data_IF_546741974493
#
_entry.id   IF_546741974493
#
_cell.length_a   1.000
_cell.length_b   1.000
_cell.length_c   1.000
_cell.angle_alpha   90.00
_cell.angle_beta   90.00
_cell.angle_gamma   90.00
#
_symmetry.space_group_name_H-M   'P 1'
#
loop_
_entity.id
_entity.type
_entity.pdbx_description
1 polymer ?
#
# COMPACT_ATOMS: atom_id res chain seq x y z
N UNK A 1 -11.45 -7.60 17.72
CA UNK A 1 -13.10 -7.79 18.01
C UNK A 1 -13.16 -9.40 18.10
N UNK A 2 -13.64 -9.64 16.32
CA UNK A 2 -14.28 -11.04 16.02
C UNK A 2 -12.86 -11.63 16.01
N UNK A 3 -11.62 -11.49 16.02
CA UNK A 3 -10.63 -12.44 15.83
C UNK A 3 -9.89 -12.36 16.92
N UNK A 4 -9.74 -11.50 17.77
CA UNK A 4 -9.09 -11.49 19.22
C UNK A 4 -7.62 -11.20 18.86
N UNK A 5 -7.94 -9.80 17.90
CA UNK A 5 -6.33 -8.86 17.38
C UNK A 5 -5.72 -9.85 16.48
N UNK A 6 -6.36 -10.87 15.66
CA UNK A 6 -5.44 -11.55 14.67
C UNK A 6 -5.58 -11.28 13.35
N UNK A 7 -6.29 -9.39 13.68
CA UNK A 7 -6.64 -8.64 11.74
C UNK A 7 -5.33 -8.19 12.19
N UNK A 8 -4.46 -7.66 10.62
CA UNK A 8 -3.57 -6.65 10.48
C UNK A 8 -4.30 -5.45 9.06
N UNK A 9 -4.30 -4.77 9.04
CA UNK A 9 -4.92 -3.51 8.61
C UNK A 9 -3.77 -3.40 7.88
N UNK A 10 -4.11 -3.28 6.02
CA UNK A 10 -3.23 -3.22 5.21
C UNK A 10 -3.87 -2.11 4.43
N UNK A 11 -3.16 -1.12 3.93
CA UNK A 11 -3.94 -0.21 3.72
C UNK A 11 -3.02 0.45 2.35
N UNK A 12 -4.01 0.42 1.15
CA UNK A 12 -3.03 0.68 -0.38
C UNK A 12 -3.62 2.30 -0.56
N UNK A 13 -2.69 2.95 -1.96
CA UNK A 13 -3.74 4.11 -2.54
C UNK A 13 -4.63 3.66 -3.33
N UNK A 14 -4.34 2.55 -3.86
CA UNK A 14 -5.03 1.97 -5.50
C UNK A 14 -4.64 2.44 -6.41
N UNK A 15 -4.91 1.00 -7.81
CA UNK A 15 -3.97 1.80 -8.74
C UNK A 15 -4.64 1.92 -9.82
N UNK A 16 -5.73 1.04 -9.92
CA UNK A 16 -7.13 0.90 -11.18
C UNK A 16 -7.85 2.32 -10.71
N UNK A 17 -8.05 3.24 -11.86
CA UNK A 17 -9.03 3.92 -12.36
C UNK A 17 -10.72 3.89 -12.43
N UNK A 18 -10.27 2.52 -12.40
CA UNK A 18 -12.05 2.12 -12.67
C UNK A 18 -12.74 1.65 -11.02
N UNK A 19 -11.92 1.94 -10.32
CA UNK A 19 -12.32 1.34 -8.51
C UNK A 19 -12.46 3.35 -8.58
N UNK A 20 -12.23 3.71 -8.66
CA UNK A 20 -12.21 5.22 -8.17
C UNK A 20 -13.72 6.17 -9.09
N UNK A 21 -13.30 5.31 -10.40
CA UNK A 21 -14.33 5.83 -11.75
C UNK A 21 -16.08 5.98 -10.90
N UNK A 22 -15.99 4.46 -10.78
CA UNK A 22 -17.33 3.90 -10.04
C UNK A 22 -17.61 4.05 -8.95
N UNK A 23 -16.89 4.09 -7.92
CA UNK A 23 -17.27 4.65 -6.23
C UNK A 23 -16.94 6.36 -6.56
N UNK A 24 -16.89 7.13 -7.16
CA UNK A 24 -17.19 8.61 -7.54
C UNK A 24 -15.90 9.29 -6.76
N UNK A 25 -14.28 8.83 -7.03
CA UNK A 25 -13.68 9.34 -6.13
C UNK A 25 -12.14 9.93 -7.16
N UNK A 26 -11.70 10.67 -7.02
CA UNK A 26 -11.16 11.17 -8.22
C UNK A 26 -9.47 10.62 -7.47
N UNK A 27 -8.56 9.85 -8.80
CA UNK A 27 -7.72 9.24 -8.71
C UNK A 27 -6.05 10.22 -8.67
N UNK A 28 -5.87 11.11 -9.04
CA UNK A 28 -5.21 12.35 -8.34
C UNK A 28 -5.28 12.49 -7.11
N UNK A 29 -6.52 12.94 -6.22
CA UNK A 29 -6.40 12.60 -4.87
C UNK A 29 -6.68 11.60 -3.87
N UNK A 30 -6.18 10.71 -4.55
CA UNK A 30 -5.56 9.44 -3.77
C UNK A 30 -4.77 9.41 -3.35
N UNK A 31 -3.61 9.82 -3.00
CA UNK A 31 -2.82 9.96 -1.90
C UNK A 31 -3.43 10.88 -0.66
N UNK A 32 -3.98 12.27 -1.33
CA UNK A 32 -4.58 12.84 -0.12
C UNK A 32 -6.02 12.22 0.89
N UNK A 33 -6.70 11.38 0.00
CA UNK A 33 -7.38 10.95 0.80
C UNK A 33 -7.09 9.37 1.78
N UNK A 34 -5.99 8.74 1.10
CA UNK A 34 -5.21 7.88 1.62
C UNK A 34 -4.77 7.86 3.17
N UNK A 35 -4.23 9.15 2.97
CA UNK A 35 -3.17 8.90 4.33
C UNK A 35 -4.67 10.13 4.91
N UNK A 36 -5.28 10.90 4.75
CA UNK A 36 -6.63 11.20 5.34
C UNK A 36 -7.08 10.16 6.28
N UNK A 37 -7.78 9.64 5.75
CA UNK A 37 -8.58 8.18 5.63
C UNK A 37 -7.45 7.32 7.07
N UNK A 38 -6.69 7.36 6.81
CA UNK A 38 -5.55 6.38 7.47
C UNK A 38 -5.27 7.16 8.87
N UNK A 39 -5.17 8.16 8.89
CA UNK A 39 -4.96 8.93 9.90
C UNK A 39 -6.45 9.25 10.92
N UNK A 40 -7.57 9.33 10.10
CA UNK A 40 -9.05 9.21 10.80
C UNK A 40 -9.09 8.09 11.50
N UNK A 41 -8.75 6.79 11.08
CA UNK A 41 -9.23 5.74 11.32
C UNK A 41 -8.19 5.13 12.25
N UNK A 42 -6.75 5.85 12.53
CA UNK A 42 -6.10 4.87 13.10
C UNK A 42 -5.89 5.87 14.13
N UNK A 43 -6.78 7.24 13.95
CA UNK A 43 -7.13 8.22 15.54
C UNK A 43 -8.42 7.96 16.43
N UNK A 44 -9.58 7.33 15.77
CA UNK A 44 -10.22 7.08 16.29
C UNK A 44 -10.07 5.80 17.06
N UNK A 45 -9.37 4.46 16.72
CA UNK A 45 -8.83 3.45 17.81
C UNK A 45 -8.68 4.10 18.93
N UNK A 46 -7.94 5.33 18.73
CA UNK A 46 -7.74 5.16 20.20
C UNK A 46 -8.68 6.36 21.40
N UNK A 47 -9.18 7.04 20.41
CA UNK A 47 -10.24 8.31 20.48
C UNK A 47 -11.49 7.66 20.85
N UNK A 48 -12.13 6.35 20.41
CA UNK A 48 -13.69 6.05 20.37
C UNK A 48 -14.38 6.29 19.35
N UNK A 49 -13.94 7.98 18.86
CA UNK A 49 -14.63 9.13 17.80
C UNK A 49 -13.74 9.03 16.60
N UNK A 50 -14.69 8.73 15.59
CA UNK A 50 -14.07 9.44 14.22
C UNK A 50 -14.05 11.24 13.84
N UNK A 51 -13.47 11.86 13.67
CA UNK A 51 -13.70 13.34 13.45
C UNK A 51 -12.95 13.52 12.63
N UNK A 52 -13.02 14.09 11.46
CA UNK A 52 -12.85 15.22 10.19
C UNK A 52 -12.20 16.22 10.21
N UNK A 53 -11.54 16.79 9.52
CA UNK A 53 -11.03 18.33 9.85
C UNK A 53 -11.62 18.88 8.07
N UNK A 54 -12.88 18.20 7.48
CA UNK A 54 -13.22 18.33 6.52
C UNK A 54 -12.99 18.36 5.07
N UNK A 55 -11.33 18.41 4.68
CA UNK A 55 -10.63 18.10 4.09
C UNK A 55 -11.05 17.51 2.07
N UNK A 56 -11.27 16.24 3.14
CA UNK A 56 -11.89 15.13 1.56
C UNK A 56 -13.05 14.91 2.31
N UNK A 57 -13.90 15.08 3.20
CA UNK A 57 -15.12 14.63 3.82
C UNK A 57 -15.32 15.18 5.00
N UNK A 58 -16.37 15.72 5.09
CA UNK A 58 -17.36 16.18 6.04
C UNK A 58 -18.18 15.73 7.08
N UNK A 59 -18.47 15.66 8.13
CA UNK A 59 -19.79 14.97 8.94
C UNK A 59 -19.36 15.34 10.64
N UNK A 60 -20.44 15.03 11.45
CA UNK A 60 -20.36 15.16 12.52
C UNK A 60 -19.68 14.45 13.53
N UNK A 61 -19.30 14.69 14.70
CA UNK A 61 -18.30 13.78 15.28
C UNK A 61 -19.01 12.52 15.69
N UNK A 62 -18.54 11.32 15.17
CA UNK A 62 -19.62 10.11 15.32
C UNK A 62 -18.59 8.96 16.38
N UNK A 63 -19.05 8.37 17.53
CA UNK A 63 -18.76 7.14 17.57
C UNK A 63 -18.03 5.87 17.26
N UNK A 64 -17.31 5.26 17.26
CA UNK A 64 -16.83 4.31 16.43
C UNK A 64 -17.26 2.70 17.32
N UNK A 65 -18.07 1.80 16.82
CA UNK A 65 -18.25 0.65 17.81
C UNK A 65 -18.15 -0.08 16.60
N UNK A 66 -17.69 -1.47 17.46
CA UNK A 66 -17.03 -1.66 18.41
C UNK A 66 -16.07 -1.14 18.88
N UNK A 67 -15.48 -0.99 19.96
CA UNK A 67 -14.13 -0.13 20.84
C UNK A 67 -13.20 -1.65 19.94
N UNK A 68 -12.01 -1.04 20.09
CA UNK A 68 -10.96 -1.77 19.39
C UNK A 68 -10.20 -2.72 20.21
N UNK A 69 -10.13 -3.71 19.61
CA UNK A 69 -9.71 -4.79 20.97
C UNK A 69 -7.96 -4.87 21.44
N UNK A 70 -7.31 -3.84 20.60
CA UNK A 70 -5.95 -4.24 20.89
C UNK A 70 -5.78 -2.32 20.59
N UNK A 71 -5.25 -1.90 21.30
CA UNK A 71 -4.66 -0.47 21.78
C UNK A 71 -3.95 -0.09 20.27
N UNK A 72 -3.28 -0.65 19.50
CA UNK A 72 -2.33 -0.43 18.48
C UNK A 72 -2.80 -1.46 17.78
N UNK A 73 -3.37 -1.20 16.37
CA UNK A 73 -3.93 -1.77 15.27
C UNK A 73 -2.98 -1.87 14.24
N UNK A 74 -2.23 -3.48 14.14
CA UNK A 74 -1.41 -3.26 13.30
C UNK A 74 -2.07 -2.91 11.83
N UNK A 75 -0.63 -2.02 11.01
CA UNK A 75 -1.29 -1.65 9.74
C UNK A 75 0.45 -1.49 9.43
N UNK A 76 0.06 -1.80 7.82
CA UNK A 76 1.29 -1.88 6.75
C UNK A 76 0.70 -1.30 5.51
N UNK A 77 1.23 -0.76 4.82
CA UNK A 77 1.47 0.02 3.42
C UNK A 77 2.27 -0.40 2.54
N UNK A 78 1.73 -0.87 1.29
CA UNK A 78 2.59 -0.80 0.20
C UNK A 78 3.42 0.37 0.08
N UNK A 79 4.77 0.24 0.21
CA UNK A 79 5.50 1.65 -0.69
C UNK A 79 6.41 1.33 -1.95
N UNK A 80 5.64 2.44 -2.57
CA UNK A 80 5.76 2.27 -4.50
C UNK A 80 6.73 3.56 -4.78
N UNK A 81 6.65 4.48 -3.72
CA UNK A 81 7.34 5.65 -4.26
C UNK A 81 8.21 6.52 -2.57
N UNK A 82 9.16 7.39 -3.09
CA UNK A 82 9.91 7.90 -2.31
C UNK A 82 9.19 8.54 -1.45
N UNK A 83 7.92 9.25 -1.52
CA UNK A 83 7.12 10.01 -0.71
C UNK A 83 6.57 9.07 -0.08
N UNK A 84 5.63 8.14 -0.40
CA UNK A 84 5.16 7.11 0.34
C UNK A 84 6.42 6.11 2.45
N UNK A 85 7.38 6.24 1.42
CA UNK A 85 8.69 5.92 2.16
C UNK A 85 8.62 6.28 3.29
N UNK A 86 8.78 8.33 2.80
CA UNK A 86 9.55 8.75 3.92
C UNK A 86 7.93 9.13 4.61
N UNK A 87 6.76 9.36 4.23
CA UNK A 87 5.73 9.30 4.76
C UNK A 87 5.38 8.36 6.21
N UNK A 88 5.66 7.09 6.08
CA UNK A 88 5.72 5.77 6.32
C UNK A 88 6.54 5.74 7.42
N UNK A 89 7.92 6.31 6.81
CA UNK A 89 9.07 6.65 8.10
C UNK A 89 8.94 7.28 9.27
N UNK A 90 8.43 8.82 9.08
CA UNK A 90 8.44 9.64 9.77
C UNK A 90 6.93 9.42 10.74
N UNK A 91 6.87 8.22 10.92
CA UNK A 91 5.10 7.79 11.83
C UNK A 91 5.74 6.57 12.42
N UNK A 92 7.00 5.56 11.87
CA UNK A 92 7.44 4.41 12.16
C UNK A 92 6.74 3.58 12.25
N UNK A 93 5.86 3.55 10.79
CA UNK A 93 4.38 2.20 10.49
C UNK A 93 5.51 1.58 9.25
N UNK A 94 5.43 0.50 9.43
CA UNK A 94 5.65 -0.76 8.44
C UNK A 94 5.39 -0.46 7.10
N UNK A 95 6.52 -0.98 6.06
CA UNK A 95 6.41 -0.89 4.98
C UNK A 95 6.13 -2.73 4.21
N UNK A 96 5.26 -2.76 3.39
CA UNK A 96 5.13 -3.74 2.71
C UNK A 96 5.90 -3.35 0.90
N UNK A 97 7.32 -4.33 1.26
CA UNK A 97 8.15 -4.20 0.24
C UNK A 97 7.46 -4.84 -1.23
N UNK A 98 7.11 -4.61 -2.10
CA UNK A 98 6.50 -4.41 -3.66
C UNK A 98 7.80 -5.90 -3.97
N UNK A 99 7.13 -7.16 -4.64
CA UNK A 99 7.63 -8.28 -5.41
C UNK A 99 8.53 -8.23 -6.41
N UNK A 100 7.86 -7.16 -6.82
CA UNK A 100 8.71 -6.77 -8.55
C UNK A 100 9.63 -5.93 -8.68
N UNK A 101 10.55 -5.17 -7.43
CA UNK A 101 11.42 -4.62 -7.49
C UNK A 101 12.96 -5.40 -6.88
N UNK A 102 14.08 -4.84 -7.48
CA UNK A 102 15.06 -5.67 -7.48
C UNK A 102 15.70 -5.46 -5.99
N UNK A 103 16.61 -6.81 -5.40
CA UNK A 103 17.17 -6.30 -3.89
C UNK A 103 18.36 -5.26 -3.99
N UNK A 104 18.35 -4.54 -4.50
CA UNK A 104 19.32 -3.10 -4.26
C UNK A 104 17.94 -2.16 -4.36
N UNK A 105 17.00 -2.25 -5.13
CA UNK A 105 16.16 -1.20 -5.38
C UNK A 105 15.21 -1.58 -3.61
N UNK A 106 14.87 -2.50 -2.97
CA UNK A 106 14.75 -2.89 -1.62
C UNK A 106 15.43 -2.08 -0.73
N UNK A 107 16.91 -2.23 -0.76
CA UNK A 107 18.02 -2.19 0.27
C UNK A 107 17.67 -0.34 0.41
N UNK A 108 17.89 0.42 -0.92
CA UNK A 108 17.80 1.84 -1.06
C UNK A 108 16.78 2.46 -0.75
N UNK A 109 15.18 1.70 -0.68
CA UNK A 109 14.20 1.83 0.06
C UNK A 109 13.99 1.78 1.13
N UNK A 110 14.63 0.56 1.84
CA UNK A 110 14.63 0.21 3.12
C UNK A 110 16.50 1.29 4.13
N UNK A 111 17.03 1.98 3.15
CA UNK A 111 18.12 3.04 3.43
C UNK A 111 17.09 4.03 4.10
N UNK A 112 16.85 4.70 3.12
CA UNK A 112 15.42 5.88 2.92
C UNK A 112 14.81 6.22 4.15
N UNK A 113 14.13 4.69 4.48
CA UNK A 113 13.02 5.05 5.20
C UNK A 113 13.82 4.74 6.82
N UNK A 114 14.99 4.12 6.69
CA UNK A 114 15.56 3.69 8.29
C UNK A 114 16.12 4.95 8.37
N UNK A 115 17.12 5.94 7.71
CA UNK A 115 17.26 7.01 7.53
C UNK A 115 16.40 8.49 8.24
N UNK A 116 15.24 8.56 7.58
CA UNK A 116 13.83 9.20 7.85
C UNK A 116 13.50 8.58 9.92
N UNK A 117 13.28 7.62 9.51
CA UNK A 117 12.31 6.99 10.80
C UNK A 117 13.69 7.04 12.30
N UNK A 118 14.54 7.35 11.68
CA UNK A 118 15.54 7.60 12.68
C UNK A 118 15.59 8.99 13.33
N UNK A 119 15.29 9.62 12.46
CA UNK A 119 15.37 10.99 12.47
C UNK A 119 14.51 11.85 13.28
N UNK A 120 13.23 11.26 13.47
CA UNK A 120 12.24 11.24 14.07
C UNK A 120 12.04 9.91 14.76
N UNK A 121 13.07 9.91 15.24
CA UNK A 121 13.37 8.84 17.16
C UNK A 121 12.43 7.44 16.91
N UNK A 122 12.47 6.65 15.97
CA UNK A 122 11.57 5.60 16.00
C UNK A 122 12.69 4.26 15.58
N UNK A 123 12.64 3.71 16.61
CA UNK A 123 13.36 2.41 16.39
C UNK A 123 13.06 1.30 15.91
N UNK A 124 13.94 1.56 14.63
CA UNK A 124 13.76 0.96 13.21
C UNK A 124 14.23 -0.68 13.52
N UNK A 125 14.60 -0.95 14.36
CA UNK A 125 15.04 -2.46 14.69
C UNK A 125 13.63 -3.09 15.16
N UNK A 126 12.65 -2.38 15.87
CA UNK A 126 11.17 -2.66 16.10
C UNK A 126 10.12 -2.85 15.07
N UNK A 127 10.00 -2.31 13.69
CA UNK A 127 9.59 -2.21 12.51
C UNK A 127 9.00 -3.45 12.07
N UNK A 128 7.96 -3.78 12.08
CA UNK A 128 7.42 -5.31 11.39
C UNK A 128 7.12 -4.61 9.85
N UNK A 129 8.41 -5.02 9.11
CA UNK A 129 8.55 -4.91 7.51
C UNK A 129 8.30 -5.68 7.10
N UNK A 130 7.32 -6.02 5.57
CA UNK A 130 6.88 -7.47 5.00
C UNK A 130 7.64 -7.18 3.74
N UNK A 131 8.67 -8.27 3.23
CA UNK A 131 8.19 -8.66 2.01
C UNK A 131 7.29 -9.71 0.91
N UNK A 132 6.96 -9.01 0.08
CA UNK A 132 6.11 -9.63 -1.28
C UNK A 132 7.09 -10.91 -1.73
N UNK A 133 6.41 -12.00 -2.54
CA UNK A 133 7.12 -12.38 -3.43
C UNK A 133 6.30 -13.19 -4.20
N UNK A 134 6.49 -13.40 -5.20
CA UNK A 134 5.68 -14.77 -6.46
C UNK A 134 7.12 -15.70 -6.23
N UNK A 135 6.48 -16.81 -5.49
CA UNK A 135 7.01 -18.11 -5.17
C UNK A 135 6.63 -19.16 -6.11
N UNK A 136 7.57 -19.97 -6.71
CA UNK A 136 7.47 -21.37 -7.46
C UNK A 136 8.29 -21.94 -7.08
N UNK A 137 7.81 -23.07 -6.73
CA UNK A 137 8.95 -24.69 -6.02
C UNK A 137 9.34 -25.46 -6.75
N UNK A 138 9.68 -26.87 -7.31
CA UNK A 138 9.51 -27.29 -7.92
C UNK A 138 11.13 -28.14 -7.93
N UNK A 139 11.20 -29.44 -8.20
CA UNK A 139 12.14 -30.53 -8.01
C UNK A 139 13.52 -29.81 -9.36
N UNK A 140 12.26 -29.65 -9.79
CA UNK A 140 13.02 -28.89 -11.79
C UNK A 140 12.91 -27.39 -11.90
N UNK A 141 13.93 -26.91 -12.10
CA UNK A 141 13.95 -25.11 -11.52
C UNK A 141 13.69 -25.02 -13.29
N UNK A 142 13.97 -25.15 -14.08
CA UNK A 142 13.14 -24.74 -15.03
C UNK A 142 12.21 -24.65 -15.68
N UNK A 143 11.12 -26.48 -14.66
CA UNK A 143 9.47 -26.26 -14.86
C UNK A 143 8.77 -25.05 -13.77
N UNK A 144 9.52 -24.90 -12.48
CA UNK A 144 9.50 -23.98 -11.68
C UNK A 144 9.00 -22.15 -12.24
N UNK A 145 10.28 -22.32 -13.59
CA UNK A 145 10.59 -20.68 -13.72
C UNK A 145 9.26 -20.54 -14.83
N UNK A 146 9.03 -21.61 -15.69
CA UNK A 146 8.43 -21.82 -16.92
C UNK A 146 6.93 -21.40 -16.32
N UNK A 147 6.01 -21.94 -15.32
CA UNK A 147 5.60 -21.84 -14.74
C UNK A 147 4.90 -20.40 -14.28
N UNK A 148 6.06 -19.53 -13.85
CA UNK A 148 6.39 -18.69 -13.43
C UNK A 148 5.86 -17.45 -14.63
N UNK A 149 6.91 -17.87 -15.75
CA UNK A 149 7.09 -16.95 -16.47
C UNK A 149 5.09 -17.30 -17.11
N UNK A 150 4.30 -18.07 -16.82
CA UNK A 150 3.30 -18.40 -17.53
C UNK A 150 2.09 -17.35 -17.27
N UNK A 151 2.54 -17.97 -15.72
CA UNK A 151 1.59 -17.02 -14.46
C UNK A 151 1.43 -15.37 -15.01
N UNK A 152 2.54 -14.96 -14.80
CA UNK A 152 2.98 -13.68 -15.17
C UNK A 152 2.57 -13.03 -16.24
N UNK A 153 2.79 -13.52 -17.50
CA UNK A 153 2.14 -12.94 -18.55
C UNK A 153 0.61 -12.98 -18.45
N UNK A 154 -0.21 -13.94 -18.51
CA UNK A 154 -1.43 -13.71 -17.77
C UNK A 154 -2.03 -12.81 -16.65
N UNK A 155 -1.32 -12.64 -15.80
CA UNK A 155 -1.29 -11.52 -14.59
C UNK A 155 -1.44 -10.11 -15.47
N UNK A 156 0.07 -10.11 -16.23
CA UNK A 156 -0.15 -8.46 -16.52
C UNK A 156 -1.15 -8.32 -17.47
N UNK A 157 -1.10 -8.84 -18.94
CA UNK A 157 -3.08 -8.99 -19.56
C UNK A 157 -3.85 -8.54 -18.89
N UNK A 158 -3.89 -9.24 -17.60
CA UNK A 158 -5.08 -8.64 -16.87
C UNK A 158 -4.74 -7.72 -16.00
N UNK A 159 -3.38 -7.07 -15.81
CA UNK A 159 -3.36 -5.75 -15.17
C UNK A 159 -3.40 -4.72 -16.21
N UNK A 160 -2.46 -5.04 -17.27
CA UNK A 160 -3.04 -3.80 -18.59
C UNK A 160 -4.77 -3.75 -18.74
N UNK A 161 -5.39 -4.81 -19.29
CA UNK A 161 -6.58 -4.63 -18.98
C UNK A 161 -7.80 -4.14 -18.00
N UNK A 162 -7.62 -4.19 -16.56
CA UNK A 162 -8.10 -3.76 -15.84
C UNK A 162 -7.75 -1.93 -15.75
N UNK A 163 -6.65 -1.96 -15.67
CA UNK A 163 -6.09 -0.24 -16.13
C UNK A 163 -6.86 0.74 -17.32
N UNK A 164 -7.03 -0.20 -18.48
CA UNK A 164 -7.51 0.42 -19.52
C UNK A 164 -9.04 0.30 -19.86
N UNK A 165 -9.77 -0.22 -18.93
CA UNK A 165 -11.39 -0.75 -18.67
C UNK A 165 -12.04 0.25 -19.38
N UNK A 166 -11.67 1.71 -19.09
CA UNK A 166 -12.27 3.01 -19.62
C UNK A 166 -11.54 3.87 -20.81
N UNK A 167 -11.65 3.60 -21.87
CA UNK A 167 -10.50 4.19 -22.69
C UNK A 167 -10.69 5.74 -22.64
N UNK A 168 -11.18 6.56 -22.29
CA UNK A 168 -11.26 8.00 -21.70
C UNK A 168 -10.21 8.00 -20.19
N UNK A 169 -9.53 7.18 -19.67
CA UNK A 169 -8.87 7.52 -18.68
C UNK A 169 -7.94 8.23 -18.73
N UNK A 170 -7.61 9.37 -18.59
CA UNK A 170 -6.57 10.21 -18.75
C UNK A 170 -5.31 9.92 -17.95
N UNK A 171 -4.25 9.88 -18.14
CA UNK A 171 -3.17 9.05 -17.10
C UNK A 171 -3.03 9.70 -16.22
N UNK A 172 -3.29 9.12 -14.93
CA UNK A 172 -2.93 10.45 -13.72
C UNK A 172 -1.19 10.26 -13.18
N UNK A 173 -1.26 11.42 -12.75
CA UNK A 173 0.27 11.70 -12.62
C UNK A 173 0.67 10.72 -11.46
N UNK A 174 2.03 10.42 -11.17
CA UNK A 174 2.19 9.37 -9.89
C UNK A 174 2.28 8.12 -10.20
N UNK A 175 1.77 7.76 -10.97
CA UNK A 175 1.46 6.27 -11.80
C UNK A 175 2.28 5.27 -12.48
N UNK A 176 3.35 6.70 -13.21
CA UNK A 176 4.30 6.41 -14.65
C UNK A 176 5.68 5.55 -13.92
N UNK A 177 5.78 5.34 -12.51
CA UNK A 177 6.66 4.34 -11.86
C UNK A 177 6.45 2.65 -12.20
N UNK A 178 4.96 2.11 -11.54
CA UNK A 178 4.84 1.26 -11.63
C UNK A 178 5.01 0.69 -13.39
N UNK A 179 4.67 1.33 -14.61
CA UNK A 179 4.74 1.06 -16.13
C UNK A 179 5.78 0.77 -16.12
N UNK A 180 7.29 1.36 -15.82
CA UNK A 180 8.31 1.34 -16.25
C UNK A 180 8.78 -0.61 -15.73
N UNK A 181 8.67 -0.81 -14.49
CA UNK A 181 9.05 -1.62 -14.05
C UNK A 181 8.66 -3.37 -14.83
N UNK A 182 7.36 -3.08 -15.36
CA UNK A 182 7.13 -4.27 -16.04
C UNK A 182 7.84 -4.07 -16.73
N UNK A 183 8.20 -3.39 -17.93
CA UNK A 183 8.73 -3.48 -19.12
C UNK A 183 10.30 -4.37 -19.36
N UNK A 184 11.12 -4.63 -18.11
CA UNK A 184 12.54 -4.95 -18.40
C UNK A 184 11.37 -7.22 -17.71
N UNK A 185 10.56 -7.39 -17.63
CA UNK A 185 9.81 -8.57 -17.40
C UNK A 185 9.70 -9.47 -18.53
N UNK A 186 8.94 -8.90 -19.49
CA UNK A 186 8.39 -9.11 -20.57
C UNK A 186 9.44 -9.36 -21.89
#
# INVERSE_FOLDING_TARGET
QMSKGRFNFGVERGIYHKDFRVFGVDIEDSRAITEDFHNMIMASAKTGTLHTDGKNIEFPDVSVYPEPYLDKIPTCMPAESAVTTTWLAERGLPMSLSWVITSSEKRAQMELYNCVAADFGHDTHNIDHSMTFICAVDDDGEKAANRSREFLGNWNDSYVNATNLFRNSNHPRGYNYHKGQWNDFV
#
